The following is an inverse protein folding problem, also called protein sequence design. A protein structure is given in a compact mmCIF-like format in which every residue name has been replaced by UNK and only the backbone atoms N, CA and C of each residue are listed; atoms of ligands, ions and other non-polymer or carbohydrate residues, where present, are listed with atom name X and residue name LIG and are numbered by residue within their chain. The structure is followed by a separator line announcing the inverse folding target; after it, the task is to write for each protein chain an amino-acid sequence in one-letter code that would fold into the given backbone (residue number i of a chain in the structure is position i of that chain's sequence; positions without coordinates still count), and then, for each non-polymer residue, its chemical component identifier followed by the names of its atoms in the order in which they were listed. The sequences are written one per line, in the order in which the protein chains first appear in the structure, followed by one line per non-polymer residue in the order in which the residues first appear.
data_IF_811923091001
#
_entry.id   IF_811923091001
#
_cell.length_a   1.000
_cell.length_b   1.000
_cell.length_c   1.000
_cell.angle_alpha   90.00
_cell.angle_beta   90.00
_cell.angle_gamma   90.00
#
_symmetry.space_group_name_H-M   'P 1'
#
loop_
_entity.id
_entity.type
_entity.pdbx_description
1 polymer ?
#
# COMPACT_ATOMS: atom_id res chain seq x y z
N UNK A 1 6.55 0.48 16.01
CA UNK A 1 5.67 0.62 15.17
C UNK A 1 5.63 1.54 13.73
N UNK A 2 6.76 0.81 13.19
CA UNK A 2 7.44 2.13 12.27
C UNK A 2 6.23 1.51 10.77
N UNK A 3 5.81 0.41 10.71
CA UNK A 3 5.19 -0.10 9.34
C UNK A 3 3.53 -0.37 9.43
N UNK A 4 3.16 0.29 11.06
CA UNK A 4 1.86 -0.58 11.54
C UNK A 4 1.03 -0.18 10.56
N UNK A 5 0.96 0.84 9.73
CA UNK A 5 -0.20 1.83 9.08
C UNK A 5 0.07 0.63 7.61
N UNK A 6 1.14 0.51 7.06
CA UNK A 6 1.50 -0.38 5.89
C UNK A 6 1.29 -1.90 5.83
N UNK A 7 1.11 -1.76 6.94
CA UNK A 7 0.86 -3.95 7.46
C UNK A 7 -0.77 -3.60 7.39
N UNK A 8 -1.32 -2.67 7.78
CA UNK A 8 -2.94 -2.74 7.92
C UNK A 8 -3.09 -2.62 6.68
N UNK A 9 -2.59 -1.61 5.37
CA UNK A 9 -3.18 -1.89 4.19
C UNK A 9 -2.76 -3.03 3.63
N UNK A 10 -1.60 -3.67 3.76
CA UNK A 10 -1.52 -4.77 3.02
C UNK A 10 -2.31 -5.70 3.38
N UNK A 11 -2.95 -5.53 5.16
CA UNK A 11 -3.94 -7.23 5.74
C UNK A 11 -5.29 -6.86 4.64
N UNK A 12 -5.69 -5.24 3.66
CA UNK A 12 -7.09 -5.23 3.40
C UNK A 12 -6.63 -5.75 1.74
N UNK A 13 -5.22 -5.19 1.56
CA UNK A 13 -4.95 -5.98 -0.05
C UNK A 13 -5.04 -7.81 -0.10
N UNK A 14 -4.50 -7.92 1.05
CA UNK A 14 -4.19 -9.63 1.19
C UNK A 14 -5.73 -10.26 1.18
N UNK A 15 -6.98 -9.96 2.23
CA UNK A 15 -8.37 -9.99 2.14
C UNK A 15 -9.03 -10.07 0.72
N UNK A 16 -8.73 -8.91 0.10
CA UNK A 16 -9.33 -8.52 -1.47
C UNK A 16 -8.26 -9.80 -2.49
N UNK A 17 -7.19 -10.46 -2.25
CA UNK A 17 -6.98 -11.63 -3.00
C UNK A 17 -5.71 -10.81 -3.81
N UNK A 18 -5.00 -10.17 -3.82
CA UNK A 18 -4.09 -9.27 -4.56
C UNK A 18 -2.72 -9.31 -3.99
N UNK A 19 -2.42 -10.40 -2.76
CA UNK A 19 -1.21 -10.57 -2.33
C UNK A 19 -1.64 -11.24 -1.09
N UNK A 20 -0.07 -12.29 -0.87
CA UNK A 20 -0.41 -12.76 0.34
C UNK A 20 0.96 -12.35 1.18
N UNK A 21 0.68 -12.49 2.52
CA UNK A 21 1.85 -11.98 3.15
C UNK A 21 2.09 -13.00 3.33
N UNK A 22 4.05 -13.61 3.86
CA UNK A 22 4.35 -14.11 4.59
C UNK A 22 5.00 -14.16 5.60
N UNK A 23 5.71 -14.51 6.79
CA UNK A 23 6.51 -14.18 8.30
C UNK A 23 7.45 -13.32 7.50
N UNK A 24 7.98 -14.15 5.41
CA UNK A 24 9.18 -13.40 5.53
C UNK A 24 9.52 -12.51 3.78
N UNK A 25 8.37 -12.22 4.03
CA UNK A 25 8.22 -11.83 2.57
C UNK A 25 6.49 -11.39 1.92
N UNK A 26 6.61 -11.15 0.71
CA UNK A 26 5.26 -10.47 0.49
C UNK A 26 4.74 -11.27 -1.04
N UNK A 27 3.80 -11.78 -1.64
CA UNK A 27 3.58 -12.31 -3.04
C UNK A 27 2.60 -11.96 -3.31
N UNK A 28 3.17 -11.27 -4.63
CA UNK A 28 1.59 -10.69 -5.29
C UNK A 28 1.25 -11.67 -6.14
N UNK A 29 -0.43 -11.68 -6.23
CA UNK A 29 -1.40 -12.90 -6.88
C UNK A 29 -1.33 -12.15 -8.12
N UNK A 30 -1.59 -13.07 -9.35
CA UNK A 30 -2.59 -12.84 -10.41
C UNK A 30 -3.14 -11.63 -10.10
N UNK A 31 -4.06 -11.22 -9.87
CA UNK A 31 -4.93 -10.26 -9.95
C UNK A 31 -4.13 -8.93 -9.54
N UNK A 32 -3.34 -8.87 -8.39
CA UNK A 32 -2.84 -7.79 -7.98
C UNK A 32 -1.36 -7.25 -8.37
N UNK A 33 -1.21 -8.30 -9.39
CA UNK A 33 -0.28 -7.89 -10.97
C UNK A 33 -0.89 -5.99 -11.62
N UNK A 34 -2.18 -6.29 -12.01
CA UNK A 34 -2.08 -4.99 -12.68
C UNK A 34 -2.14 -3.58 -11.69
N UNK A 35 -2.24 -3.75 -10.31
CA UNK A 35 -2.39 -3.11 -8.88
C UNK A 35 -0.87 -3.37 -8.43
N UNK A 36 -0.18 -3.24 -9.19
CA UNK A 36 1.42 -3.43 -8.36
C UNK A 36 1.79 -2.48 -7.93
N UNK A 37 1.11 -1.18 -8.68
CA UNK A 37 2.08 -0.26 -8.47
C UNK A 37 1.66 0.70 -7.25
N UNK A 38 -0.01 0.42 -6.85
CA UNK A 38 -0.90 0.54 -5.48
C UNK A 38 0.01 -0.24 -4.30
N UNK A 39 0.47 -1.59 -4.42
CA UNK A 39 0.94 -2.37 -3.57
C UNK A 39 2.38 -1.54 -3.11
N UNK A 40 3.10 -1.32 -4.03
CA UNK A 40 4.39 -1.02 -4.13
C UNK A 40 4.73 0.57 -2.78
N UNK A 41 3.45 1.01 -3.92
CA UNK A 41 3.58 2.69 -3.22
C UNK A 41 2.76 3.05 -1.74
N UNK A 42 2.68 1.84 -1.40
CA UNK A 42 2.23 1.95 0.54
C UNK A 42 3.36 1.47 1.49
N UNK A 43 4.93 1.40 0.57
CA UNK A 43 6.36 1.20 0.86
C UNK A 43 6.49 2.75 0.92
N UNK A 44 5.98 3.22 -0.32
CA UNK A 44 6.55 4.76 -0.27
C UNK A 44 6.10 6.16 1.02
N UNK A 45 6.88 6.19 1.41
CA UNK A 45 7.23 7.49 2.66
C UNK A 45 7.19 8.79 2.15
N UNK A 46 7.41 9.09 0.65
CA UNK A 46 7.47 10.07 0.29
C UNK A 46 6.38 10.84 -0.39
N UNK A 47 5.75 9.22 -0.94
CA UNK A 47 4.20 10.02 -1.46
C UNK A 47 3.12 10.47 -0.57
N UNK A 48 3.17 9.75 1.02
CA UNK A 48 2.05 9.70 1.65
C UNK A 48 2.81 11.43 2.47
N UNK A 49 4.41 11.64 2.53
CA UNK A 49 3.97 13.30 2.59
C UNK A 49 3.63 14.08 1.60
N UNK A 50 3.23 13.89 0.26
CA UNK A 50 2.62 14.46 -0.75
C UNK A 50 1.48 14.39 -0.43
N UNK A 51 0.69 13.69 -0.41
CA UNK A 51 -0.67 13.49 -0.27
C UNK A 51 -1.42 14.59 1.11
N UNK A 52 -0.41 14.10 1.81
CA UNK A 52 -0.91 15.20 3.45
C UNK A 52 -1.02 16.69 2.92
N UNK A 53 -0.09 16.97 2.20
CA UNK A 53 0.52 18.51 1.23
C UNK A 53 -1.08 19.00 0.31
N UNK A 54 -0.98 17.89 -0.01
CA UNK A 54 -2.51 18.21 -1.09
C UNK A 54 -3.73 18.28 -0.55
N UNK A 55 -3.95 19.69 0.12
CA UNK A 55 -5.13 20.20 0.53
C UNK A 55 -5.71 21.55 -0.79
N UNK A 56 -6.96 20.81 -1.44
CA UNK A 56 -7.19 21.85 -2.35
C UNK A 56 -7.54 23.14 -1.85
N UNK A 57 -6.87 23.75 -2.28
CA UNK A 57 -6.99 25.45 -2.33
C UNK A 57 -7.89 25.42 -3.36
N UNK A 58 -9.35 25.64 -3.18
CA UNK A 58 -10.25 26.76 -3.74
C UNK A 58 -10.18 28.05 -2.97
N UNK A 59 -9.61 28.84 -4.15
CA UNK A 59 -10.20 29.87 -4.07
C UNK A 59 -10.95 30.58 -5.77
#
# INVERSE_FOLDING_TARGET
DYFAVELAELAEMEEDGLLTLFTTGIQVLPPGRLLIRNICMTFDRYLREQKQQRFSRVI
#
